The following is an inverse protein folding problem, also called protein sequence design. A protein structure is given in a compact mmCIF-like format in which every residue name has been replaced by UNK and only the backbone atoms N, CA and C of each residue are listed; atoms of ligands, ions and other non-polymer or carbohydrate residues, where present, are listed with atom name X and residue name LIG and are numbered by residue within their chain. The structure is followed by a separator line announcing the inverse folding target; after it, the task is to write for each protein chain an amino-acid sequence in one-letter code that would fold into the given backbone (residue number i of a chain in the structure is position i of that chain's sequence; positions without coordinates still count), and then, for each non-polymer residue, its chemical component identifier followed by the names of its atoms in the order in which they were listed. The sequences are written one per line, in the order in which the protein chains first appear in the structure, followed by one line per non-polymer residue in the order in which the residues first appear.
data_IF_932126766722
#
_entry.id   IF_932126766722
#
_cell.length_a   1.000
_cell.length_b   1.000
_cell.length_c   1.000
_cell.angle_alpha   90.00
_cell.angle_beta   90.00
_cell.angle_gamma   90.00
#
_symmetry.space_group_name_H-M   'P 1'
#
loop_
_entity.id
_entity.type
_entity.pdbx_description
1 polymer ?
#
# COMPACT_ATOMS: atom_id res chain seq x y z
N UNK A 1 34.02 21.52 26.23
CA UNK A 1 33.96 20.39 27.44
C UNK A 1 33.39 20.69 28.02
N UNK A 2 31.80 20.56 28.39
CA UNK A 2 31.37 19.35 29.13
C UNK A 2 31.66 19.83 31.05
N UNK A 3 30.18 20.09 31.39
CA UNK A 3 28.69 19.11 31.83
C UNK A 3 27.47 20.42 32.27
N UNK A 4 26.81 20.49 32.11
CA UNK A 4 25.56 20.51 32.71
C UNK A 4 24.70 19.95 33.32
N UNK A 5 24.73 19.11 34.58
CA UNK A 5 23.72 18.17 35.17
C UNK A 5 22.80 19.04 35.44
N UNK A 6 21.44 18.40 35.27
CA UNK A 6 20.32 19.15 35.38
C UNK A 6 19.66 17.44 35.30
N UNK A 7 19.40 17.48 36.82
CA UNK A 7 18.28 16.20 37.20
C UNK A 7 17.07 16.38 36.65
N UNK A 8 16.81 15.37 36.05
CA UNK A 8 15.32 14.90 35.89
C UNK A 8 14.56 14.47 37.04
N UNK A 9 13.53 15.07 37.67
CA UNK A 9 12.89 14.41 39.05
C UNK A 9 11.59 13.95 38.20
N UNK A 10 11.77 12.63 37.98
CA UNK A 10 10.38 11.70 37.47
C UNK A 10 9.46 11.64 38.80
N UNK A 11 8.06 12.29 38.29
CA UNK A 11 7.00 12.15 39.29
C UNK A 11 6.33 10.46 39.11
N UNK A 12 6.56 9.48 39.72
CA UNK A 12 6.11 8.42 39.48
C UNK A 12 5.07 8.81 40.54
N UNK A 13 3.47 8.94 39.98
CA UNK A 13 2.09 8.62 40.19
C UNK A 13 1.45 6.80 40.76
N UNK A 14 1.44 6.23 41.76
CA UNK A 14 1.20 5.28 42.02
C UNK A 14 -0.06 5.16 42.04
N UNK A 15 -1.15 4.57 41.17
CA UNK A 15 -2.75 4.18 41.32
C UNK A 15 -2.62 2.95 41.86
N UNK A 16 -3.48 2.82 42.70
CA UNK A 16 -3.78 1.73 43.48
C UNK A 16 -5.34 1.00 42.83
N UNK A 17 -5.23 0.44 42.37
CA UNK A 17 -6.66 -0.67 42.30
C UNK A 17 -6.43 -1.84 42.59
N UNK A 18 -7.56 -2.47 43.37
CA UNK A 18 -7.56 -3.79 43.68
C UNK A 18 -7.96 -4.88 42.47
N UNK A 19 -7.72 -6.64 43.33
CA UNK A 19 -7.81 -7.61 42.07
C UNK A 19 -9.45 -7.63 41.92
N UNK A 20 -9.90 -8.31 40.87
CA UNK A 20 -11.03 -8.65 40.56
C UNK A 20 -11.33 -10.38 39.73
N UNK A 21 -11.69 -11.03 40.45
CA UNK A 21 -11.85 -12.51 40.06
C UNK A 21 -12.69 -12.92 38.73
N UNK A 22 -12.24 -13.49 38.38
CA UNK A 22 -12.92 -14.64 37.23
C UNK A 22 -14.19 -15.24 37.52
N UNK A 23 -15.07 -14.63 36.55
CA UNK A 23 -16.17 -16.06 36.00
C UNK A 23 -16.20 -16.30 34.13
N UNK A 24 -16.04 -17.34 34.05
CA UNK A 24 -17.00 -18.69 33.20
C UNK A 24 -17.47 -17.23 32.15
N UNK A 25 -17.47 -18.25 30.45
CA UNK A 25 -18.00 -18.58 29.40
C UNK A 25 -19.07 -17.73 29.29
N UNK A 26 -19.16 -17.36 27.39
CA UNK A 26 -20.05 -16.61 26.16
C UNK A 26 -21.75 -17.27 26.33
N UNK A 27 -22.08 -16.28 25.30
CA UNK A 27 -21.78 -15.43 24.57
C UNK A 27 -23.30 -14.12 24.62
N UNK A 28 -23.04 -13.35 23.53
CA UNK A 28 -23.39 -12.74 22.67
C UNK A 28 -23.24 -11.45 21.80
N UNK A 29 -23.03 -11.85 20.88
CA UNK A 29 -22.69 -10.66 19.49
C UNK A 29 -23.98 -9.62 19.44
N UNK A 30 -23.27 -8.65 20.12
CA UNK A 30 -23.93 -7.04 19.72
C UNK A 30 -23.02 -6.06 19.37
N UNK A 31 -23.71 -6.47 17.45
CA UNK A 31 -23.39 -5.81 16.88
C UNK A 31 -23.38 -4.00 17.11
N UNK A 32 -22.21 -3.42 17.53
CA UNK A 32 -21.94 -2.35 17.51
C UNK A 32 -22.19 -1.92 16.31
N UNK A 33 -23.17 -0.70 15.54
CA UNK A 33 -23.00 -0.29 13.73
C UNK A 33 -21.75 0.72 14.16
N UNK A 34 -20.73 0.27 13.73
CA UNK A 34 -19.53 0.99 12.74
C UNK A 34 -19.83 2.11 12.31
N UNK A 35 -20.08 3.22 12.55
CA UNK A 35 -20.64 4.42 11.80
C UNK A 35 -20.04 4.84 10.50
N UNK A 36 -20.88 4.36 9.60
CA UNK A 36 -20.57 4.95 8.21
C UNK A 36 -20.51 5.80 7.75
N UNK A 37 -18.71 6.37 8.12
CA UNK A 37 -18.86 7.40 7.52
C UNK A 37 -18.18 7.47 6.29
N UNK A 38 -19.06 7.98 5.64
CA UNK A 38 -18.92 8.34 4.13
C UNK A 38 -18.16 9.55 4.16
N UNK A 39 -16.70 8.89 4.30
CA UNK A 39 -16.19 9.99 3.75
C UNK A 39 -15.95 10.20 2.26
N UNK A 40 -16.10 11.25 2.22
CA UNK A 40 -15.99 12.29 0.69
C UNK A 40 -15.31 11.24 -0.31
N UNK A 41 -15.70 11.07 -1.14
CA UNK A 41 -15.02 9.90 -2.37
C UNK A 41 -13.84 10.79 -2.96
N UNK A 42 -12.76 10.32 -2.43
CA UNK A 42 -11.26 11.12 -3.06
C UNK A 42 -11.67 11.47 -4.57
N UNK A 43 -11.73 12.07 -5.06
CA UNK A 43 -11.85 12.84 -6.49
C UNK A 43 -11.31 12.16 -7.22
N UNK A 44 -10.24 11.78 -6.96
CA UNK A 44 -8.98 10.98 -7.70
C UNK A 44 -9.00 9.74 -6.72
N UNK A 45 -9.31 8.76 -7.86
CA UNK A 45 -9.76 7.24 -7.43
C UNK A 45 -8.52 6.69 -6.33
N UNK A 46 -8.58 5.57 -5.23
CA UNK A 46 -7.68 5.09 -4.79
C UNK A 46 -6.98 4.45 -5.63
N UNK A 47 -5.78 5.35 -5.65
CA UNK A 47 -4.33 3.99 -6.22
C UNK A 47 -4.13 3.55 -5.32
N UNK A 48 -3.75 2.51 -6.13
CA UNK A 48 -2.63 1.32 -5.38
C UNK A 48 -1.63 0.66 -6.17
N UNK A 49 -0.33 0.92 -5.82
CA UNK A 49 0.80 0.40 -6.38
C UNK A 49 1.28 -0.61 -5.59
N UNK A 50 1.84 -2.27 -6.76
CA UNK A 50 2.29 -3.31 -6.40
C UNK A 50 3.54 -3.42 -6.97
N UNK A 51 4.33 -3.98 -6.27
CA UNK A 51 5.38 -4.55 -7.35
C UNK A 51 5.80 -6.21 -7.12
N UNK A 52 5.46 -6.62 -8.39
CA UNK A 52 5.72 -8.49 -8.43
C UNK A 52 7.36 -8.49 -8.57
N UNK A 53 8.33 -9.11 -7.55
CA UNK A 53 8.79 -9.43 -7.46
C UNK A 53 9.85 -10.49 -8.77
N UNK A 54 8.39 -11.04 -8.90
CA UNK A 54 9.01 -12.46 -10.15
C UNK A 54 9.00 -11.49 -11.11
N UNK A 55 8.46 -10.82 -11.56
CA UNK A 55 8.56 -10.54 -13.02
C UNK A 55 8.96 -9.04 -13.28
N UNK A 56 9.17 -8.44 -11.93
CA UNK A 56 9.96 -7.06 -12.19
C UNK A 56 8.82 -6.05 -12.71
N UNK A 57 7.85 -6.15 -12.28
CA UNK A 57 6.58 -5.66 -12.94
C UNK A 57 6.06 -4.43 -11.84
N UNK A 58 5.74 -2.62 -11.83
CA UNK A 58 5.26 -2.23 -10.95
C UNK A 58 3.98 -2.02 -11.74
N UNK A 59 2.83 -2.70 -11.02
CA UNK A 59 1.18 -1.94 -11.33
C UNK A 59 0.76 -1.56 -10.42
N UNK A 60 -0.13 -0.34 -10.96
CA UNK A 60 -1.12 0.82 -10.80
C UNK A 60 -2.00 0.69 -10.90
N UNK A 61 -3.07 0.43 -10.08
CA UNK A 61 -4.49 0.41 -10.26
C UNK A 61 -5.38 1.69 -9.43
N UNK A 62 -5.90 2.66 -10.39
CA UNK A 62 -6.63 3.14 -10.54
C UNK A 62 -8.00 3.44 -10.79
N UNK A 63 -8.66 3.25 -9.65
CA UNK A 63 -10.34 2.71 -9.67
C UNK A 63 -10.34 1.02 -10.96
N UNK A 64 -10.74 1.27 -11.86
CA UNK A 64 -11.18 0.45 -12.82
C UNK A 64 -10.28 0.05 -13.98
N UNK A 65 -9.04 0.73 -14.09
CA UNK A 65 -7.90 0.83 -14.52
C UNK A 65 -6.85 0.03 -14.03
N UNK A 66 -6.04 -0.49 -14.64
CA UNK A 66 -4.27 -1.27 -14.19
C UNK A 66 -3.93 -0.98 -15.19
N UNK A 67 -2.27 -0.35 -15.10
CA UNK A 67 -1.29 0.04 -15.35
C UNK A 67 0.07 -0.31 -14.89
N UNK A 68 1.17 -1.22 -15.83
CA UNK A 68 1.80 -2.04 -15.64
C UNK A 68 3.02 -1.38 -16.54
N UNK A 69 4.18 -1.06 -15.78
CA UNK A 69 5.10 -0.55 -15.91
C UNK A 69 6.23 -1.79 -15.34
N UNK A 70 7.59 -3.11 -16.40
CA UNK A 70 8.41 -3.12 -16.26
C UNK A 70 9.45 -1.77 -15.24
N UNK A 71 10.36 -2.68 -14.76
CA UNK A 71 11.41 -2.68 -14.01
C UNK A 71 12.65 -2.87 -14.53
N UNK A 72 13.95 -2.54 -14.66
CA UNK A 72 14.96 -2.94 -14.71
C UNK A 72 15.41 -3.52 -13.90
N UNK A 73 16.83 -4.52 -13.90
CA UNK A 73 17.32 -4.93 -12.42
C UNK A 73 17.68 -4.11 -11.44
N UNK A 74 17.98 -2.80 -12.10
CA UNK A 74 18.39 -1.55 -10.88
C UNK A 74 17.69 -0.89 -10.30
N UNK A 75 16.20 -0.93 -10.64
CA UNK A 75 15.00 -0.10 -10.37
C UNK A 75 13.83 -1.66 -9.68
N UNK A 76 14.32 -2.30 -10.09
CA UNK A 76 13.78 -3.96 -9.00
C UNK A 76 14.52 -3.41 -7.56
N UNK A 77 15.71 -3.57 -8.16
CA UNK A 77 16.52 -3.20 -6.70
C UNK A 77 16.24 -1.94 -5.53
N UNK A 78 15.92 -0.89 -6.42
CA UNK A 78 15.58 0.48 -5.79
C UNK A 78 13.81 0.75 -5.13
N UNK A 79 12.80 -0.50 -5.16
CA UNK A 79 11.83 -0.50 -4.92
C UNK A 79 12.09 -0.76 -3.21
N UNK A 80 12.93 -1.48 -2.60
CA UNK A 80 13.08 -1.64 -1.29
C UNK A 80 13.99 -0.47 -0.72
N UNK A 81 13.95 0.96 -1.50
CA UNK A 81 14.50 2.15 -0.84
C UNK A 81 13.43 2.90 -0.85
N UNK A 82 13.37 3.67 -0.15
CA UNK A 82 12.15 4.72 0.46
C UNK A 82 11.97 6.06 -0.63
N UNK A 83 13.45 6.41 -0.95
CA UNK A 83 13.54 7.51 -2.17
C UNK A 83 13.04 6.64 -3.56
N UNK A 84 13.82 5.39 -4.03
CA UNK A 84 13.88 4.76 -4.85
C UNK A 84 12.33 4.30 -5.18
N UNK A 85 11.56 4.05 -4.15
CA UNK A 85 10.05 3.31 -4.29
C UNK A 85 9.30 4.52 -4.68
N UNK A 86 9.53 6.11 -4.62
CA UNK A 86 8.76 7.43 -5.07
C UNK A 86 9.17 8.03 -5.95
N UNK A 87 10.62 7.61 -6.58
CA UNK A 87 10.85 7.73 -8.27
C UNK A 87 10.55 6.76 -8.72
N UNK A 88 10.32 5.14 -8.87
CA UNK A 88 9.53 4.72 -9.65
C UNK A 88 8.11 5.02 -9.54
N UNK A 89 7.39 5.28 -8.89
CA UNK A 89 5.81 5.37 -8.98
C UNK A 89 5.73 6.91 -9.36
N UNK A 90 6.18 7.69 -9.04
CA UNK A 90 6.46 8.82 -10.11
C UNK A 90 6.70 8.87 -11.54
N UNK A 91 7.38 7.76 -11.68
CA UNK A 91 7.69 7.70 -12.99
C UNK A 91 6.99 6.98 -14.20
N UNK A 92 6.26 6.01 -13.35
CA UNK A 92 4.86 5.60 -13.43
C UNK A 92 3.60 6.26 -13.84
N UNK A 93 3.65 7.49 -12.97
CA UNK A 93 2.33 8.47 -13.49
C UNK A 93 2.78 9.04 -14.07
N UNK A 94 4.06 9.66 -14.13
CA UNK A 94 4.19 10.38 -15.66
C UNK A 94 4.29 9.62 -17.49
N UNK A 95 4.45 8.60 -17.02
CA UNK A 95 4.10 7.54 -18.32
C UNK A 95 2.36 7.66 -18.63
N UNK A 96 1.71 6.97 -17.69
CA UNK A 96 -0.01 7.45 -17.46
C UNK A 96 -0.20 8.89 -18.55
N UNK A 97 0.24 9.87 -17.92
CA UNK A 97 0.12 11.49 -18.23
C UNK A 97 0.88 11.17 -19.82
N UNK A 98 1.63 10.29 -20.30
CA UNK A 98 1.93 10.61 -22.01
C UNK A 98 0.94 9.51 -22.61
N UNK A 99 0.19 8.83 -22.20
CA UNK A 99 -0.67 8.07 -22.94
C UNK A 99 -0.22 7.07 -23.90
N UNK A 100 1.07 6.68 -23.97
CA UNK A 100 1.83 5.68 -24.07
C UNK A 100 2.04 4.42 -24.19
N UNK A 101 0.62 3.32 -24.00
CA UNK A 101 0.05 2.22 -23.73
C UNK A 101 -0.36 1.46 -24.62
N UNK A 102 -0.23 -0.09 -24.18
CA UNK A 102 -0.69 -1.49 -24.98
C UNK A 102 -1.23 -2.15 -24.05
N UNK A 103 -2.48 -2.22 -24.46
CA UNK A 103 -3.48 -2.87 -24.09
C UNK A 103 -2.74 -4.47 -23.65
N UNK A 104 -2.92 -4.73 -22.73
CA UNK A 104 -2.54 -6.29 -22.20
C UNK A 104 -3.95 -6.81 -21.37
N UNK A 105 -4.60 -8.39 -22.44
CA UNK A 105 -5.36 -8.73 -22.04
C UNK A 105 -5.29 -9.42 -20.76
N UNK A 106 -6.32 -9.68 -19.85
CA UNK A 106 -5.78 -10.75 -18.43
C UNK A 106 -5.55 -12.19 -18.33
N UNK A 107 -6.39 -12.80 -20.05
CA UNK A 107 -5.10 -13.77 -19.83
C UNK A 107 -4.07 -14.15 -20.46
N UNK A 108 -3.19 -13.10 -20.60
CA UNK A 108 -1.75 -12.91 -20.82
C UNK A 108 -1.19 -12.27 -19.36
N UNK A 109 -1.86 -11.36 -19.07
CA UNK A 109 -1.16 -11.80 -17.23
C UNK A 109 -1.71 -12.08 -16.13
N UNK A 110 -2.65 -13.44 -16.62
CA UNK A 110 -2.94 -15.02 -15.71
C UNK A 110 -1.62 -15.66 -16.12
N UNK A 111 -0.68 -16.00 -17.00
CA UNK A 111 0.10 -16.15 -17.98
C UNK A 111 1.63 -15.35 -17.27
N UNK A 112 2.00 -14.17 -17.00
CA UNK A 112 2.74 -13.73 -16.49
C UNK A 112 3.02 -13.75 -15.26
N UNK A 113 1.78 -13.47 -14.37
CA UNK A 113 1.77 -13.73 -12.34
C UNK A 113 0.24 -13.40 -12.23
N UNK A 114 -0.38 -14.63 -11.71
CA UNK A 114 -1.42 -14.71 -10.71
C UNK A 114 -2.25 -13.11 -10.06
N UNK A 115 -0.92 -12.78 -9.56
CA UNK A 115 -1.00 -12.19 -8.23
C UNK A 115 -1.67 -10.56 -9.44
N UNK A 116 -0.56 -10.04 -10.27
CA UNK A 116 -1.53 -9.37 -10.98
C UNK A 116 -2.46 -9.06 -11.82
N UNK A 117 -2.89 -10.67 -12.31
CA UNK A 117 -4.24 -11.00 -13.35
C UNK A 117 -5.43 -10.58 -11.90
N UNK A 118 -5.12 -11.12 -10.81
CA UNK A 118 -5.90 -11.15 -9.17
C UNK A 118 -6.11 -9.68 -9.25
N UNK A 119 -4.88 -8.75 -9.01
CA UNK A 119 -5.02 -6.91 -9.11
C UNK A 119 -5.97 -6.69 -10.22
N UNK A 120 -5.61 -6.72 -11.48
CA UNK A 120 -6.16 -6.28 -12.61
C UNK A 120 -7.14 -7.38 -13.61
N UNK A 121 -8.58 -7.51 -12.80
CA UNK A 121 -9.61 -8.60 -13.37
C UNK A 121 -9.89 -8.12 -14.80
N UNK A 122 -9.72 -6.92 -15.11
CA UNK A 122 -10.25 -6.36 -16.67
C UNK A 122 -8.90 -6.49 -17.44
N UNK A 123 -7.50 -6.58 -17.23
CA UNK A 123 -6.54 -6.49 -17.98
C UNK A 123 -5.79 -4.98 -17.52
N UNK A 124 -4.66 -4.99 -18.24
CA UNK A 124 -4.50 -3.30 -17.84
C UNK A 124 -3.67 -3.51 -19.09
N UNK A 125 -2.98 -2.17 -18.70
CA UNK A 125 -2.04 -1.13 -19.94
C UNK A 125 -0.78 -0.88 -19.60
N UNK A 126 -0.03 -2.09 -20.74
CA UNK A 126 1.09 -1.86 -20.61
C UNK A 126 2.27 -0.47 -20.95
N UNK A 127 2.89 -0.16 -19.81
CA UNK A 127 3.48 1.79 -20.28
C UNK A 127 4.77 1.32 -21.22
N UNK A 128 5.03 1.78 -22.16
CA UNK A 128 6.34 1.83 -22.53
C UNK A 128 7.10 3.05 -22.65
N UNK A 129 8.03 2.51 -22.11
CA UNK A 129 9.56 3.71 -21.75
C UNK A 129 9.74 3.86 -23.32
N UNK A 130 9.95 5.10 -23.31
CA UNK A 130 10.75 5.64 -24.45
C UNK A 130 12.10 5.97 -24.48
#
# INVERSE_FOLDING_TARGET
MIFVLALMVVAAQAATHHPHSHPTHDPAHTHIPHHTHSHEHNEHGTSTFYFDAKTHHMVMRLDSKCYLMKLDDTEATQVHDAAGIVEIELAMVKLIGAANETMVAHDALAIMSAHIAHMCPNGAMQLERI
#
